data_IF_883820888481
#
_entry.id   IF_883820888481
#
_cell.length_a   1.000
_cell.length_b   1.000
_cell.length_c   1.000
_cell.angle_alpha   90.00
_cell.angle_beta   90.00
_cell.angle_gamma   90.00
#
_symmetry.space_group_name_H-M   'P 1'
#
loop_
_entity.id
_entity.type
_entity.pdbx_description
1 polymer ?
#
# COMPACT_ATOMS: atom_id res chain seq x y z
N UNK A 1 -4.63 25.70 5.32
CA UNK A 1 -2.80 24.70 4.44
C UNK A 1 -2.99 24.99 2.60
N UNK A 2 -2.12 25.51 2.43
CA UNK A 2 -2.11 25.62 0.88
C UNK A 2 -2.31 24.28 0.19
N UNK A 3 -1.96 23.94 -1.23
CA UNK A 3 -1.69 22.98 -2.00
C UNK A 3 -1.02 23.68 -3.00
N UNK A 4 -0.69 24.87 -3.24
CA UNK A 4 0.08 25.56 -4.03
C UNK A 4 1.51 25.14 -3.79
N UNK A 5 2.03 24.43 -4.86
CA UNK A 5 3.54 24.13 -5.15
C UNK A 5 3.30 22.30 -4.20
N UNK A 6 2.51 21.45 -4.21
CA UNK A 6 2.48 20.48 -4.44
C UNK A 6 2.04 19.47 -4.92
N UNK A 7 1.93 18.25 -5.54
CA UNK A 7 1.46 17.85 -6.80
C UNK A 7 -0.08 17.36 -6.07
N UNK A 8 -1.03 17.07 -7.19
CA UNK A 8 -2.70 17.45 -6.90
C UNK A 8 -2.86 16.17 -5.76
N UNK A 9 -2.25 14.77 -5.99
CA UNK A 9 -2.12 13.46 -5.91
C UNK A 9 -1.59 13.28 -4.65
N UNK A 10 -0.77 14.43 -4.09
CA UNK A 10 0.06 14.21 -2.64
C UNK A 10 -0.91 14.34 -1.46
N UNK A 11 -0.85 13.42 -0.66
CA UNK A 11 -1.35 13.36 0.52
C UNK A 11 -1.13 14.24 1.41
N UNK A 12 -2.16 15.12 2.27
CA UNK A 12 -1.97 15.92 3.42
C UNK A 12 -2.43 15.29 4.60
N UNK A 13 -1.49 14.59 4.90
CA UNK A 13 -1.78 13.60 6.54
C UNK A 13 -0.90 14.30 7.94
N UNK A 14 -1.93 13.49 8.66
CA UNK A 14 -0.77 12.98 9.90
C UNK A 14 -0.03 12.56 10.20
N UNK A 15 1.25 12.96 11.17
CA UNK A 15 2.66 12.83 11.21
C UNK A 15 2.08 11.78 12.76
N UNK A 16 2.32 10.48 12.26
CA UNK A 16 2.09 8.92 13.31
C UNK A 16 3.73 8.72 13.33
N UNK A 17 3.67 9.40 15.00
CA UNK A 17 5.04 8.90 15.96
C UNK A 17 5.10 7.35 16.02
N UNK A 18 4.07 6.90 16.60
CA UNK A 18 3.94 5.42 17.33
C UNK A 18 2.72 4.82 17.51
N UNK A 19 2.23 4.33 18.32
CA UNK A 19 1.12 3.76 19.33
C UNK A 19 1.42 4.18 20.43
N UNK A 20 0.61 4.78 21.30
CA UNK A 20 0.74 4.78 22.87
C UNK A 20 1.17 3.43 23.69
N UNK A 21 1.76 3.86 24.40
CA UNK A 21 2.08 2.63 25.24
C UNK A 21 0.71 2.24 26.33
N UNK A 22 0.09 3.63 26.35
CA UNK A 22 -1.05 3.16 27.82
C UNK A 22 -1.49 4.38 28.09
N UNK A 23 -2.40 4.77 28.90
CA UNK A 23 -3.51 5.85 29.23
C UNK A 23 -2.56 6.65 29.83
N UNK A 24 -1.81 6.40 30.32
CA UNK A 24 -1.09 7.22 31.49
C UNK A 24 0.07 8.06 30.36
N UNK A 25 0.27 7.57 29.16
CA UNK A 25 0.84 8.05 27.92
C UNK A 25 0.24 9.34 27.49
N UNK A 26 -1.20 8.93 27.17
CA UNK A 26 -2.46 9.98 26.25
C UNK A 26 -2.71 10.49 27.76
N UNK A 27 -2.20 10.79 28.70
CA UNK A 27 -3.00 12.04 29.40
C UNK A 27 -1.98 12.57 29.98
N UNK A 28 -0.74 12.40 29.35
CA UNK A 28 0.70 13.08 29.43
C UNK A 28 1.12 14.37 27.97
N UNK A 29 0.50 13.66 26.99
CA UNK A 29 0.80 14.67 26.05
C UNK A 29 -0.35 15.23 25.09
N UNK A 30 0.14 16.10 24.08
CA UNK A 30 -1.08 16.78 23.43
C UNK A 30 -2.22 16.14 23.22
N UNK A 31 -3.00 16.63 23.52
CA UNK A 31 -5.15 16.14 23.36
C UNK A 31 -5.01 15.93 21.81
N UNK A 32 -5.22 15.12 21.35
CA UNK A 32 -5.71 14.64 19.94
C UNK A 32 -7.00 14.71 19.94
N UNK A 33 -7.70 16.07 19.35
CA UNK A 33 -9.09 16.47 18.85
C UNK A 33 -9.18 16.09 17.52
N UNK A 34 -9.47 14.87 17.18
CA UNK A 34 -9.43 14.17 16.26
C UNK A 34 -11.03 12.83 16.11
N UNK A 35 -11.50 13.52 17.03
CA UNK A 35 -12.68 12.62 17.16
C UNK A 35 -12.70 10.74 18.23
N UNK A 36 -13.52 10.83 18.56
CA UNK A 36 -13.40 9.89 19.89
C UNK A 36 -12.78 9.86 20.64
N UNK A 37 -12.56 8.62 21.23
CA UNK A 37 -11.98 8.69 22.57
C UNK A 37 -10.32 7.86 22.07
N UNK A 38 -8.88 8.17 22.70
CA UNK A 38 -7.71 7.60 22.15
C UNK A 38 -7.48 7.31 23.84
N UNK A 39 -6.93 5.82 23.55
CA UNK A 39 -6.24 5.41 24.80
C UNK A 39 -4.62 4.36 24.61
N UNK A 40 -4.60 3.24 25.97
CA UNK A 40 -3.27 2.58 25.19
C UNK A 40 -3.55 1.85 23.54
N UNK A 41 -2.27 2.07 22.91
CA UNK A 41 -1.91 1.43 21.44
C UNK A 41 -3.19 2.50 20.29
N UNK A 42 -3.54 3.45 20.85
CA UNK A 42 -3.93 4.53 19.88
C UNK A 42 -2.76 4.84 18.78
N UNK A 43 -3.18 5.08 17.58
CA UNK A 43 -1.76 6.09 16.85
C UNK A 43 -1.95 6.98 17.94
N UNK A 44 -0.47 7.80 17.94
CA UNK A 44 0.18 8.70 18.29
C UNK A 44 0.44 9.88 17.53
N UNK A 45 -0.30 11.16 17.38
CA UNK A 45 0.36 11.56 16.35
C UNK A 45 1.27 12.86 17.13
N UNK A 46 1.92 13.71 15.76
CA UNK A 46 3.06 14.63 16.18
C UNK A 46 1.78 16.09 16.34
N UNK A 47 2.13 16.39 17.45
CA UNK A 47 1.88 18.24 17.08
C UNK A 47 3.02 18.73 16.25
N UNK A 48 2.45 19.75 15.56
CA UNK A 48 3.04 20.37 14.59
C UNK A 48 3.29 22.10 15.11
N UNK A 49 4.47 22.56 14.58
CA UNK A 49 4.41 24.31 15.23
C UNK A 49 3.52 24.67 14.48
N UNK A 50 2.56 25.90 14.48
CA UNK A 50 2.29 26.73 13.34
C UNK A 50 3.16 27.91 12.93
N UNK A 51 2.73 28.71 11.68
CA UNK A 51 3.50 29.64 10.86
C UNK A 51 4.76 30.29 11.51
N UNK A 52 4.88 30.22 12.91
CA UNK A 52 5.19 30.98 14.02
C UNK A 52 6.48 30.45 14.79
N UNK A 53 6.50 29.06 14.47
CA UNK A 53 6.83 27.74 15.72
C UNK A 53 6.73 27.62 16.38
N UNK A 54 5.37 28.19 17.22
CA UNK A 54 4.94 28.02 18.30
C UNK A 54 3.99 26.79 18.30
N UNK A 55 3.82 26.01 19.58
CA UNK A 55 2.71 24.75 19.54
C UNK A 55 1.76 24.98 20.48
N UNK A 56 0.69 24.51 20.34
CA UNK A 56 -0.66 24.90 20.88
C UNK A 56 -1.14 23.81 21.78
N UNK A 57 -0.01 22.52 21.74
CA UNK A 57 -0.54 21.52 22.50
C UNK A 57 -1.81 20.56 22.31
N UNK A 58 -2.45 21.21 21.36
CA UNK A 58 -3.51 20.30 20.65
C UNK A 58 -3.16 20.00 19.30
N UNK A 59 -3.79 18.46 19.11
CA UNK A 59 -3.58 17.89 17.83
C UNK A 59 -5.21 18.27 17.14
N UNK A 60 -4.90 18.74 15.49
CA UNK A 60 -6.01 19.10 14.92
C UNK A 60 -5.97 19.25 13.83
N UNK A 61 -6.98 19.73 12.81
CA UNK A 61 -6.35 19.85 11.46
C UNK A 61 -5.77 20.77 11.16
N UNK A 62 -4.94 21.69 12.01
CA UNK A 62 -3.28 22.13 11.69
C UNK A 62 -2.17 21.25 11.16
N UNK A 63 -2.35 19.77 12.40
CA UNK A 63 -1.07 19.37 12.40
C UNK A 63 -0.83 18.21 11.38
N UNK A 64 -1.45 18.73 9.69
CA UNK A 64 -1.13 17.93 8.48
C UNK A 64 -0.12 18.73 7.82
N UNK A 65 0.44 17.85 7.58
CA UNK A 65 1.94 18.41 6.01
C UNK A 65 1.43 17.27 4.98
N UNK A 66 1.85 17.83 3.94
CA UNK A 66 2.52 17.01 2.88
C UNK A 66 3.77 15.81 3.23
N UNK A 67 3.59 14.59 2.49
CA UNK A 67 4.42 13.68 2.74
C UNK A 67 5.36 14.02 1.04
N UNK A 68 5.71 14.20 0.31
CA UNK A 68 6.14 14.17 -0.57
C UNK A 68 6.09 12.92 -1.83
N UNK A 69 4.74 12.18 -1.13
CA UNK A 69 4.95 11.32 -1.93
C UNK A 69 3.31 10.77 -2.54
N UNK A 70 3.00 11.04 -3.43
CA UNK A 70 2.01 11.14 -4.01
C UNK A 70 1.17 9.71 -4.28
N UNK A 71 0.32 9.68 -4.57
CA UNK A 71 -0.45 8.01 -4.45
C UNK A 71 -1.21 7.74 -5.88
N UNK A 72 -0.57 8.38 -6.86
CA UNK A 72 -0.48 8.64 -8.32
C UNK A 72 1.59 8.02 -8.65
N UNK A 73 1.65 6.85 -9.19
CA UNK A 73 2.73 7.16 -9.24
C UNK A 73 3.64 7.87 -10.55
N UNK A 74 4.95 8.95 -10.05
CA UNK A 74 5.44 10.01 -10.46
C UNK A 74 6.74 9.40 -11.73
N UNK A 75 6.97 8.44 -11.33
CA UNK A 75 7.60 7.16 -12.27
C UNK A 75 7.14 5.67 -13.16
N UNK A 76 6.72 5.74 -14.15
CA UNK A 76 6.10 4.60 -14.93
C UNK A 76 7.58 4.46 -15.33
N UNK A 77 8.09 3.16 -15.81
CA UNK A 77 8.88 2.52 -16.52
C UNK A 77 8.70 0.70 -17.21
N UNK A 78 9.53 0.30 -17.86
CA UNK A 78 8.81 -0.71 -18.56
C UNK A 78 10.52 -1.08 -19.38
N UNK A 79 10.44 -2.44 -19.74
CA UNK A 79 11.95 -2.87 -20.64
C UNK A 79 11.46 -4.51 -20.78
N UNK A 80 11.67 -4.33 -21.80
CA UNK A 80 11.80 -6.13 -22.44
C UNK A 80 12.28 -6.56 -23.72
N UNK A 81 13.09 -7.17 -23.62
CA UNK A 81 14.14 -7.76 -24.77
C UNK A 81 13.19 -8.58 -25.51
N UNK A 82 13.36 -8.92 -26.92
CA UNK A 82 12.76 -10.44 -27.50
C UNK A 82 13.96 -10.72 -28.63
N UNK A 83 14.47 -11.94 -28.15
CA UNK A 83 15.31 -12.77 -28.66
C UNK A 83 14.27 -14.08 -29.52
N UNK A 84 15.89 -14.17 -30.49
CA UNK A 84 14.93 -15.32 -31.53
C UNK A 84 16.60 -15.53 -31.73
N UNK A 85 16.89 -17.28 -31.72
CA UNK A 85 17.66 -18.15 -31.76
C UNK A 85 17.43 -19.35 -32.19
N UNK A 86 17.71 -19.55 -33.79
CA UNK A 86 17.52 -20.46 -34.53
C UNK A 86 15.60 -20.95 -34.68
N UNK A 87 15.73 -21.75 -33.92
CA UNK A 87 13.73 -22.06 -34.09
C UNK A 87 13.05 -21.68 -32.42
N UNK A 88 14.12 -21.08 -31.67
CA UNK A 88 13.24 -20.78 -30.48
C UNK A 88 13.33 -19.19 -30.14
N UNK A 89 12.37 -18.26 -30.25
CA UNK A 89 12.28 -17.03 -29.51
C UNK A 89 12.03 -16.91 -28.25
N UNK A 90 12.21 -16.04 -27.35
CA UNK A 90 12.17 -15.93 -25.83
C UNK A 90 11.50 -14.45 -25.85
N UNK A 91 11.04 -13.74 -25.14
CA UNK A 91 10.35 -12.59 -24.88
C UNK A 91 9.43 -12.23 -22.95
N UNK A 92 10.33 -11.40 -22.37
CA UNK A 92 9.59 -11.04 -21.39
C UNK A 92 9.25 -9.40 -21.53
N UNK A 93 8.61 -8.99 -20.45
CA UNK A 93 9.14 -7.49 -19.93
C UNK A 93 8.45 -7.32 -18.78
N UNK A 94 9.15 -6.75 -18.34
CA UNK A 94 8.73 -5.73 -16.81
C UNK A 94 8.47 -4.82 -16.87
N UNK A 95 7.94 -3.84 -15.66
CA UNK A 95 6.81 -2.77 -15.55
C UNK A 95 6.69 -2.88 -14.49
N UNK A 96 7.09 -1.26 -13.95
CA UNK A 96 7.14 -1.04 -12.70
C UNK A 96 6.98 0.29 -12.57
N UNK A 97 6.27 1.04 -10.99
CA UNK A 97 6.42 2.19 -10.90
C UNK A 97 7.01 2.75 -9.80
N UNK A 98 7.36 3.37 -9.40
CA UNK A 98 8.49 4.17 -8.07
C UNK A 98 7.97 5.58 -7.84
N UNK A 99 8.26 6.15 -6.68
CA UNK A 99 7.69 7.53 -6.74
C UNK A 99 5.98 7.07 -5.87
N UNK A 100 5.40 6.68 -5.58
CA UNK A 100 4.07 6.03 -5.46
C UNK A 100 3.77 5.60 -3.43
N UNK A 101 2.55 6.38 -3.36
CA UNK A 101 2.43 5.63 -2.00
C UNK A 101 0.75 5.02 -2.16
N UNK A 102 0.97 3.55 -1.00
CA UNK A 102 -0.21 3.14 -0.88
C UNK A 102 -1.19 3.64 0.26
N UNK A 103 -1.85 3.79 0.35
CA UNK A 103 -2.95 4.58 1.27
C UNK A 103 -3.81 3.09 1.87
N UNK A 104 -3.36 2.43 3.20
CA UNK A 104 -4.34 1.44 3.74
C UNK A 104 -5.30 1.77 4.29
N UNK A 105 -6.44 2.34 3.73
CA UNK A 105 -7.51 3.08 4.15
C UNK A 105 -8.50 2.06 4.33
N UNK A 106 -9.36 2.43 4.71
CA UNK A 106 -10.66 1.70 5.06
C UNK A 106 -10.88 0.08 5.46
N UNK A 107 -9.31 -0.32 6.16
CA UNK A 107 -9.07 -1.53 7.02
C UNK A 107 -10.13 -1.48 8.55
N UNK A 108 -10.98 -2.16 8.62
CA UNK A 108 -11.86 -2.57 9.60
C UNK A 108 -11.57 -4.18 10.43
N UNK A 109 -11.33 -3.96 11.17
CA UNK A 109 -10.32 -5.42 11.51
C UNK A 109 -11.68 -6.25 11.86
N UNK A 110 -12.76 -5.95 12.34
CA UNK A 110 -13.75 -6.53 12.15
C UNK A 110 -14.90 -6.14 11.08
N UNK A 111 -14.56 -5.52 9.90
CA UNK A 111 -15.64 -5.37 9.27
C UNK A 111 -16.30 -3.83 9.54
N UNK A 112 -17.15 -3.10 8.43
CA UNK A 112 -17.34 -1.99 9.12
C UNK A 112 -18.72 -1.90 9.72
N UNK A 113 -19.15 -3.10 10.03
CA UNK A 113 -20.37 -3.03 10.48
C UNK A 113 -20.18 -3.94 11.96
N UNK A 114 -18.87 -4.56 11.62
CA UNK A 114 -18.56 -5.45 12.97
C UNK A 114 -18.83 -6.98 12.74
N UNK A 115 -19.30 -7.29 11.63
CA UNK A 115 -19.70 -8.96 11.57
C UNK A 115 -18.46 -9.66 10.94
N UNK A 116 -17.59 -9.36 10.77
CA UNK A 116 -16.42 -9.75 9.34
C UNK A 116 -15.30 -10.57 10.68
N UNK A 117 -14.67 -11.41 10.23
CA UNK A 117 -13.39 -12.05 10.85
C UNK A 117 -12.56 -10.97 10.63
N UNK A 118 -11.80 -10.53 11.66
CA UNK A 118 -10.24 -10.25 11.56
C UNK A 118 -9.42 -10.78 10.20
N UNK A 119 -8.96 -9.74 9.59
CA UNK A 119 -7.59 -9.69 8.67
C UNK A 119 -6.74 -10.86 9.15
N UNK A 120 -5.98 -11.85 8.39
CA UNK A 120 -4.47 -12.23 9.32
C UNK A 120 -3.42 -11.47 9.39
N UNK A 121 -3.28 -10.40 8.62
CA UNK A 121 -1.94 -9.59 8.74
C UNK A 121 -2.31 -8.47 10.08
N UNK A 122 -4.00 -8.67 10.32
CA UNK A 122 -3.25 -7.80 11.31
C UNK A 122 -4.06 -8.79 12.79
N UNK A 123 -4.24 -10.16 12.99
CA UNK A 123 -4.05 -11.24 13.79
C UNK A 123 -2.84 -11.19 14.05
N UNK A 124 -1.92 -10.88 13.29
CA UNK A 124 -0.58 -11.49 13.44
C UNK A 124 0.14 -10.46 14.12
N UNK A 125 0.03 -9.02 14.05
CA UNK A 125 0.43 -7.86 14.57
C UNK A 125 -0.30 -6.94 14.59
N UNK A 126 -0.86 -6.69 15.94
CA UNK A 126 -1.54 -5.65 16.71
C UNK A 126 -1.36 -4.94 17.69
N UNK A 127 -1.46 -4.38 17.83
CA UNK A 127 -1.29 -3.78 19.72
C UNK A 127 -1.87 -4.54 21.17
N UNK A 128 -1.88 -5.18 21.78
CA UNK A 128 -2.87 -5.41 22.68
C UNK A 128 -2.22 -5.25 24.51
N UNK A 129 -2.94 -5.61 25.00
CA UNK A 129 -2.37 -5.23 26.92
C UNK A 129 -1.35 -6.30 26.83
N UNK A 130 -1.46 -7.73 25.90
CA UNK A 130 -0.27 -7.90 26.74
C UNK A 130 0.87 -8.49 25.46
N UNK A 131 0.80 -7.57 24.69
CA UNK A 131 1.61 -7.71 23.54
C UNK A 131 1.72 -6.10 23.28
N UNK A 132 1.99 -4.62 24.18
CA UNK A 132 1.82 -3.55 24.02
C UNK A 132 3.43 -3.25 22.77
N UNK A 133 3.30 -3.80 22.29
CA UNK A 133 4.29 -3.03 20.57
C UNK A 133 3.94 -1.96 20.33
N UNK A 134 4.53 -0.88 20.33
CA UNK A 134 4.41 0.16 19.83
C UNK A 134 4.61 0.98 18.55
N UNK A 135 5.09 -0.13 17.70
CA UNK A 135 5.35 -0.17 16.33
C UNK A 135 4.57 -1.04 15.56
N UNK A 136 3.44 -1.94 16.35
CA UNK A 136 2.52 -2.82 15.74
C UNK A 136 1.83 -2.35 14.53
N UNK A 137 1.85 -3.60 13.53
CA UNK A 137 1.16 -3.10 12.13
C UNK A 137 -0.58 -2.64 11.94
N UNK A 138 -1.02 -2.70 13.17
CA UNK A 138 -2.61 -2.38 13.50
C UNK A 138 -2.24 -1.47 15.09
N UNK A 139 -3.17 -0.52 14.83
CA UNK A 139 -3.82 -0.39 16.62
C UNK A 139 -4.65 -1.12 17.21
N UNK A 140 -4.55 -0.77 18.47
CA UNK A 140 -5.70 -1.90 19.20
C UNK A 140 -6.82 -1.97 18.85
N UNK A 141 -7.35 -3.32 18.73
CA UNK A 141 -8.60 -3.79 17.93
C UNK A 141 -9.74 -3.15 19.07
N UNK A 142 -10.72 -2.58 18.28
CA UNK A 142 -12.44 -2.12 18.69
C UNK A 142 -13.30 -2.45 17.80
N UNK A 143 -14.57 -3.02 18.51
CA UNK A 143 -15.48 -3.12 17.20
C UNK A 143 -16.32 -2.27 16.78
N UNK A 144 -16.15 -1.25 16.55
CA UNK A 144 -16.56 0.12 16.23
C UNK A 144 -15.15 0.80 16.05
N UNK A 145 -15.09 1.77 14.90
CA UNK A 145 -13.84 3.02 14.42
C UNK A 145 -13.77 3.70 15.64
N UNK A 146 -12.56 3.71 15.53
CA UNK A 146 -12.05 4.63 16.51
C UNK A 146 -11.16 5.85 15.32
N UNK A 147 -12.05 6.93 15.37
CA UNK A 147 -12.09 7.85 14.41
C UNK A 147 -10.74 8.78 14.92
N UNK A 148 -9.84 8.48 15.66
CA UNK A 148 -8.47 8.74 15.36
C UNK A 148 -7.21 7.90 14.34
N UNK A 149 -7.81 6.56 14.69
CA UNK A 149 -7.00 5.42 14.34
C UNK A 149 -7.30 5.45 12.78
N UNK A 150 -8.58 5.94 12.19
CA UNK A 150 -9.04 6.28 11.23
C UNK A 150 -9.07 7.40 10.40
N UNK A 151 -7.93 7.89 11.37
CA UNK A 151 -7.47 9.46 10.26
C UNK A 151 -6.19 8.98 9.21
N UNK A 152 -6.18 9.96 8.45
CA UNK A 152 -5.77 9.52 7.07
C UNK A 152 -3.83 10.34 7.47
N UNK A 153 -2.82 9.37 7.69
CA UNK A 153 -2.23 9.84 8.39
C UNK A 153 -0.37 8.62 7.65
N UNK A 154 0.52 8.68 7.95
CA UNK A 154 1.76 7.89 7.81
C UNK A 154 1.64 7.14 8.51
N UNK A 155 1.10 6.62 9.06
CA UNK A 155 0.67 5.82 9.79
C UNK A 155 0.11 4.02 9.10
N UNK A 156 -0.58 5.13 7.87
CA UNK A 156 -1.19 3.94 6.79
C UNK A 156 -0.63 4.06 5.10
N UNK A 157 0.23 5.30 5.30
CA UNK A 157 1.01 5.28 4.00
C UNK A 157 1.86 4.40 4.01
N UNK A 158 2.07 3.70 2.96
CA UNK A 158 3.26 2.74 2.86
C UNK A 158 4.19 2.71 1.56
N UNK A 159 5.08 2.72 1.20
CA UNK A 159 6.08 2.84 -0.45
C UNK A 159 5.23 1.59 -1.47
N UNK A 160 4.41 2.59 -2.61
CA UNK A 160 3.62 1.75 -3.35
C UNK A 160 5.21 1.17 -4.38
N UNK A 161 6.57 1.35 -4.30
CA UNK A 161 6.85 0.77 -6.08
C UNK A 161 7.11 -0.50 -6.08
N UNK A 162 6.76 -0.46 -7.07
CA UNK A 162 7.19 -2.55 -7.56
C UNK A 162 7.89 -2.53 -8.92
N UNK A 163 8.26 -3.48 -9.29
CA UNK A 163 8.78 -4.33 -10.29
C UNK A 163 7.73 -5.63 -10.41
N UNK A 164 7.64 -5.72 -11.63
CA UNK A 164 6.54 -6.88 -11.88
C UNK A 164 7.07 -7.49 -13.81
N UNK A 165 7.02 -9.21 -13.13
CA UNK A 165 7.40 -9.62 -14.12
C UNK A 165 5.39 -9.68 -15.14
N UNK A 166 5.77 -9.26 -15.85
CA UNK A 166 3.82 -8.83 -16.51
C UNK A 166 3.98 -10.01 -17.67
N UNK A 167 4.89 -10.14 -18.58
CA UNK A 167 4.87 -11.34 -19.66
C UNK A 167 6.24 -11.94 -19.90
N UNK A 168 5.79 -13.27 -19.71
CA UNK A 168 7.27 -13.98 -19.86
C UNK A 168 6.54 -14.83 -21.39
N UNK A 169 7.29 -14.81 -22.54
CA UNK A 169 6.89 -15.94 -23.61
C UNK A 169 8.30 -16.72 -23.92
N UNK A 170 7.82 -17.87 -24.68
CA UNK A 170 8.98 -19.10 -25.12
C UNK A 170 8.43 -19.70 -25.92
N UNK A 171 8.79 -19.54 -26.98
CA UNK A 171 8.27 -20.14 -28.35
C UNK A 171 9.61 -21.08 -29.39
N UNK A 172 8.69 -22.01 -29.82
CA UNK A 172 9.47 -22.95 -31.07
C UNK A 172 8.72 -23.07 -32.31
N UNK A 173 9.51 -22.56 -32.97
CA UNK A 173 9.07 -22.10 -34.63
C UNK A 173 9.48 -23.40 -35.47
N UNK A 174 8.52 -23.93 -36.15
CA UNK A 174 8.72 -24.93 -36.92
C UNK A 174 8.21 -24.14 -38.54
N UNK A 175 8.74 -24.90 -39.42
CA UNK A 175 8.28 -24.40 -41.25
C UNK A 175 6.30 -24.06 -40.73
N UNK A 176 5.84 -25.44 -40.37
CA UNK A 176 4.21 -24.90 -40.55
C UNK A 176 3.73 -24.66 -39.30
N UNK A 177 4.38 -24.91 -38.39
CA UNK A 177 3.48 -24.15 -36.98
C UNK A 177 4.37 -23.58 -36.13
N UNK A 178 4.16 -23.21 -35.06
CA UNK A 178 5.05 -22.40 -33.62
C UNK A 178 3.88 -22.97 -32.46
N UNK A 179 4.62 -22.91 -31.45
CA UNK A 179 4.25 -23.38 -30.58
C UNK A 179 4.53 -23.01 -29.46
N UNK A 180 4.17 -22.06 -28.32
CA UNK A 180 4.55 -21.01 -27.22
C UNK A 180 3.69 -21.58 -26.07
N UNK A 181 4.35 -21.29 -25.10
CA UNK A 181 3.91 -20.98 -23.49
C UNK A 181 4.61 -19.06 -23.59
N UNK A 182 3.34 -19.15 -22.64
CA UNK A 182 3.12 -17.85 -22.17
C UNK A 182 2.30 -17.72 -20.70
N UNK A 183 3.05 -16.92 -19.70
CA UNK A 183 2.60 -16.45 -18.88
C UNK A 183 3.11 -15.09 -18.28
N UNK A 184 1.72 -14.49 -17.50
CA UNK A 184 1.29 -13.39 -17.14
C UNK A 184 1.01 -13.08 -16.00
N UNK A 185 2.00 -11.87 -15.40
CA UNK A 185 1.91 -11.67 -13.78
C UNK A 185 3.00 -12.57 -13.03
N UNK A 186 3.77 -12.99 -13.22
CA UNK A 186 4.50 -14.11 -12.77
C UNK A 186 5.15 -13.57 -11.14
N UNK A 187 5.87 -12.43 -11.46
CA UNK A 187 6.80 -12.09 -10.20
C UNK A 187 6.74 -10.45 -9.84
N UNK A 188 6.01 -10.52 -8.79
CA UNK A 188 5.86 -9.06 -8.19
C UNK A 188 7.04 -8.62 -7.15
N UNK A 189 8.10 -7.55 -7.26
CA UNK A 189 8.96 -7.63 -6.42
C UNK A 189 8.40 -5.81 -6.13
N UNK A 190 7.90 -5.65 -4.66
CA UNK A 190 7.68 -4.18 -3.97
C UNK A 190 8.19 -4.27 -2.79
N UNK A 191 8.72 -3.66 -1.63
CA UNK A 191 8.69 -3.80 -0.56
C UNK A 191 7.27 -3.81 0.30
N UNK A 192 5.87 -3.18 -0.59
CA UNK A 192 4.22 -3.41 0.38
C UNK A 192 4.01 -5.07 -0.06
N UNK A 193 4.12 -5.81 0.72
CA UNK A 193 3.48 -7.58 1.25
C UNK A 193 2.24 -7.82 1.19
N UNK A 194 1.05 -6.60 1.26
CA UNK A 194 -0.24 -7.03 1.90
C UNK A 194 -1.21 -7.66 0.74
N UNK A 195 -0.97 -6.85 -0.10
CA UNK A 195 -2.13 -7.06 -1.64
C UNK A 195 -0.88 -6.65 -2.15
N UNK A 196 -1.17 -6.97 -4.09
CA UNK A 196 -0.53 -6.61 -5.09
C UNK A 196 -0.84 -5.31 -5.60
N UNK A 197 0.60 -4.39 -5.60
CA UNK A 197 0.67 -3.00 -5.30
C UNK A 197 -0.02 -2.55 -6.60
N UNK A 198 -0.53 -3.48 -7.95
CA UNK A 198 -0.94 -2.35 -8.70
C UNK A 198 -2.48 -2.56 -8.60
N UNK A 199 -3.06 -2.90 -7.45
CA UNK A 199 -4.47 -2.82 -6.94
C UNK A 199 -4.41 -1.14 -6.08
N UNK A 200 -3.22 -0.53 -5.98
CA UNK A 200 -3.22 0.70 -4.95
C UNK A 200 -3.79 1.21 -4.06
N UNK A 201 -3.77 1.84 -3.46
CA UNK A 201 -4.88 2.41 -2.16
C UNK A 201 -6.05 1.80 -1.97
N UNK A 202 -6.58 1.48 -0.64
CA UNK A 202 -7.88 0.85 0.06
C UNK A 202 -7.71 -0.24 1.13
N UNK A 203 -8.26 -1.05 0.70
CA UNK A 203 -8.30 -2.44 1.93
C UNK A 203 -8.15 -3.43 1.47
N UNK A 204 -7.24 -3.63 0.04
CA UNK A 204 -6.74 -4.78 -0.53
C UNK A 204 -7.77 -6.08 -0.58
N UNK A 205 -9.11 -5.64 -0.17
CA UNK A 205 -10.17 -6.52 -0.32
C UNK A 205 -10.90 -7.13 -1.68
N UNK A 206 -10.18 -6.04 -2.70
CA UNK A 206 -10.81 -6.21 -4.23
C UNK A 206 -10.06 -7.51 -5.05
N UNK A 207 -10.59 -7.99 -5.97
CA UNK A 207 -10.32 -8.96 -6.67
C UNK A 207 -8.51 -9.02 -7.06
N UNK A 208 -7.78 -10.31 -7.00
CA UNK A 208 -6.71 -10.27 -7.21
C UNK A 208 -6.28 -10.05 -8.23
N UNK A 209 -4.96 -9.35 -8.42
CA UNK A 209 -4.57 -9.66 -10.09
C UNK A 209 -4.49 -10.67 -10.33
N UNK A 210 -4.76 -12.02 -11.02
CA UNK A 210 -4.41 -13.51 -11.90
C UNK A 210 -3.05 -13.46 -12.12
N UNK A 211 -2.65 -14.93 -12.18
CA UNK A 211 -1.33 -15.34 -12.90
C UNK A 211 -2.07 -16.29 -13.73
N UNK A 212 -1.54 -16.36 -15.38
CA UNK A 212 -2.07 -16.82 -15.87
C UNK A 212 -1.24 -17.86 -16.98
N UNK A 213 -1.34 -18.47 -17.10
CA UNK A 213 -0.63 -19.42 -18.31
C UNK A 213 -1.28 -20.28 -19.54
N UNK A 214 -0.87 -19.68 -19.95
CA UNK A 214 -1.59 -19.82 -21.57
C UNK A 214 -0.06 -20.80 -22.98
N UNK A 215 -0.70 -22.14 -23.14
CA UNK A 215 -0.48 -22.63 -24.01
C UNK A 215 -0.38 -22.16 -25.56
N UNK A 216 -0.14 -22.06 -26.50
CA UNK A 216 -1.07 -21.57 -28.03
C UNK A 216 -0.10 -22.05 -29.29
N UNK A 217 -0.66 -23.07 -30.23
CA UNK A 217 -0.35 -23.40 -31.36
C UNK A 217 -0.71 -22.42 -32.70
N UNK A 218 0.17 -22.14 -33.28
CA UNK A 218 0.01 -21.41 -34.32
C UNK A 218 0.36 -22.40 -35.76
N UNK A 219 -0.44 -22.28 -37.01
CA UNK A 219 -0.66 -22.85 -38.07
C UNK A 219 0.01 -21.48 -39.27
N UNK A 220 1.19 -21.74 -40.00
CA UNK A 220 1.03 -21.23 -40.98
C UNK A 220 0.87 -21.98 -42.07
N UNK A 221 0.10 -21.58 -43.15
CA UNK A 221 -0.27 -21.99 -44.61
C UNK A 221 -0.02 -21.09 -45.11
N UNK A 222 1.17 -21.38 -45.98
CA UNK A 222 2.26 -20.72 -47.16
C UNK A 222 1.42 -21.62 -48.60
N UNK A 223 0.39 -20.62 -48.56
CA UNK A 223 0.23 -20.85 -50.42
C UNK A 223 1.91 -20.66 -51.18
#
# INVERSE_FOLDING_TARGET
>A
ISRVGHSVDQQLLYIAERLFIDDSEVQRNPKQNLGGWVSGGDIKYKNLPDVNGNYDNVIDSNDRQYTGMPTTPEIVYGFGPSLRYKKFDFSFFFQGAARVSIMMNGIHPFGADGTRNVLQFIADDYWSDTNQDIYAGYPRLSKRDNENNTKASTYWQRNGAFLKLKNLEVGFNHKFFRVYLRGSNLLTFSPFKYWDPEMGSGSGLSYPTQRVFNVGVQFSINK
#
